data_IF_988803321536
#
_entry.id   IF_988803321536
#
_cell.length_a   1.000
_cell.length_b   1.000
_cell.length_c   1.000
_cell.angle_alpha   90.00
_cell.angle_beta   90.00
_cell.angle_gamma   90.00
#
_symmetry.space_group_name_H-M   'P 1'
#
loop_
_entity.id
_entity.type
_entity.pdbx_description
1 polymer ?
#
# COMPACT_ATOMS: atom_id res chain seq x y z
N UNK A 1 12.05 6.83 7.56
CA UNK A 1 10.29 7.51 7.11
C UNK A 1 10.53 7.99 5.71
N UNK A 2 10.17 7.43 4.61
CA UNK A 2 10.28 8.08 3.26
C UNK A 2 9.06 8.78 3.19
N UNK A 3 9.54 10.55 1.91
CA UNK A 3 8.44 11.13 2.30
C UNK A 3 8.42 10.88 0.66
N UNK A 4 6.84 11.15 0.09
CA UNK A 4 5.99 10.89 -1.05
C UNK A 4 7.25 11.41 -2.29
N UNK A 5 8.09 12.44 -1.84
CA UNK A 5 8.32 13.56 -3.12
C UNK A 5 9.67 12.57 -2.77
N UNK A 6 10.03 11.48 -2.16
CA UNK A 6 11.54 10.36 -2.78
C UNK A 6 11.18 9.53 -3.19
N UNK A 7 9.82 8.86 -3.65
CA UNK A 7 9.62 7.72 -4.32
C UNK A 7 10.06 8.24 -5.46
N UNK A 8 10.62 6.86 -6.20
CA UNK A 8 10.52 7.09 -7.94
C UNK A 8 9.58 7.45 -8.43
N UNK A 9 9.74 8.07 -9.64
CA UNK A 9 8.75 9.09 -10.56
C UNK A 9 7.42 7.92 -11.08
N UNK A 10 7.69 6.99 -10.87
CA UNK A 10 6.57 6.29 -11.61
C UNK A 10 5.28 5.68 -10.66
N UNK A 11 5.90 5.37 -9.52
CA UNK A 11 5.47 5.15 -7.88
C UNK A 11 4.54 6.14 -8.10
N UNK A 12 4.89 7.74 -8.02
CA UNK A 12 4.64 8.76 -7.69
C UNK A 12 3.52 9.12 -8.32
N UNK A 13 3.78 8.85 -9.46
CA UNK A 13 2.56 9.23 -10.77
C UNK A 13 1.45 8.25 -10.46
N UNK A 14 1.47 7.04 -10.19
CA UNK A 14 0.31 6.16 -10.11
C UNK A 14 -0.44 6.18 -8.87
N UNK A 15 0.63 6.48 -7.36
CA UNK A 15 -0.05 6.24 -6.76
C UNK A 15 -0.12 7.19 -5.42
N UNK A 16 0.22 8.51 -5.37
CA UNK A 16 0.56 10.25 -4.82
C UNK A 16 -0.75 10.10 -4.18
N UNK A 17 -2.03 9.86 -5.08
CA UNK A 17 -3.32 10.33 -4.47
C UNK A 17 -3.68 9.40 -3.13
N UNK A 18 -3.86 8.16 -3.43
CA UNK A 18 -4.18 6.93 -2.13
C UNK A 18 -2.86 6.84 -1.24
N UNK A 19 -1.77 7.05 -1.18
CA UNK A 19 -0.57 7.17 -0.64
C UNK A 19 -0.81 8.68 0.46
N UNK A 20 -1.12 10.26 -0.02
CA UNK A 20 -1.70 10.97 0.42
C UNK A 20 -2.90 10.65 1.38
N UNK A 21 -3.91 10.14 0.98
CA UNK A 21 -5.12 9.17 1.92
C UNK A 21 -4.56 8.79 3.07
N UNK A 22 -3.87 7.41 2.58
CA UNK A 22 -3.02 7.04 3.55
C UNK A 22 -2.89 8.01 4.56
N UNK A 23 -1.80 8.44 4.49
CA UNK A 23 -0.65 9.48 5.23
C UNK A 23 -1.51 10.32 6.14
N UNK A 24 -2.76 11.08 5.56
CA UNK A 24 -3.45 11.87 6.07
C UNK A 24 -4.55 10.64 7.33
N UNK A 25 -4.45 9.50 7.13
CA UNK A 25 -5.03 8.41 7.75
C UNK A 25 -3.74 7.87 9.35
N UNK A 26 -2.71 8.84 9.27
CA UNK A 26 -1.69 8.16 10.25
C UNK A 26 -1.23 6.93 9.72
N UNK A 27 -1.00 6.68 8.30
CA UNK A 27 0.16 5.45 7.81
C UNK A 27 1.13 6.54 7.27
N UNK A 28 2.43 6.16 7.15
CA UNK A 28 3.73 6.37 6.71
C UNK A 28 4.76 5.39 5.91
N UNK A 29 5.61 5.69 5.07
CA UNK A 29 6.04 4.75 3.78
C UNK A 29 7.12 4.44 4.74
N UNK A 30 7.87 3.11 4.91
CA UNK A 30 8.45 2.52 5.49
C UNK A 30 9.48 2.19 4.73
N UNK A 31 8.92 1.48 3.65
CA UNK A 31 10.34 0.74 2.54
C UNK A 31 9.57 1.38 1.16
N UNK A 32 10.24 1.48 -0.07
CA UNK A 32 9.76 1.19 -1.66
C UNK A 32 10.84 0.62 -2.39
N UNK A 33 10.18 -0.12 -3.40
CA UNK A 33 11.60 -0.47 -4.52
C UNK A 33 10.12 -0.19 -5.88
N UNK A 34 11.08 0.31 -7.05
CA UNK A 34 10.72 0.34 -8.56
C UNK A 34 11.31 -0.45 -9.11
N UNK A 35 10.70 -1.69 -10.00
CA UNK A 35 11.37 -2.25 -10.83
C UNK A 35 11.66 -2.20 -12.48
N UNK A 36 12.53 -1.32 -13.06
CA UNK A 36 11.59 -1.15 -14.26
C UNK A 36 11.49 -2.42 -15.65
N UNK A 37 12.71 -3.02 -14.84
CA UNK A 37 12.83 -4.22 -15.79
C UNK A 37 12.20 -5.57 -16.05
N UNK A 38 11.18 -5.33 -14.91
CA UNK A 38 9.89 -6.01 -15.27
C UNK A 38 8.28 -5.60 -15.45
N UNK A 39 8.35 -4.79 -15.96
CA UNK A 39 6.68 -4.06 -16.64
C UNK A 39 6.99 -2.62 -15.86
N UNK A 40 7.76 -2.33 -15.12
CA UNK A 40 7.64 -1.16 -14.26
C UNK A 40 6.68 -1.67 -13.11
N UNK A 41 7.06 -2.53 -12.06
CA UNK A 41 6.81 -3.38 -11.02
C UNK A 41 7.27 -2.77 -9.68
N UNK A 42 6.32 -2.37 -9.17
CA UNK A 42 6.77 -1.75 -7.50
C UNK A 42 6.11 -2.33 -6.27
N UNK A 43 6.87 -2.02 -5.40
CA UNK A 43 5.41 -2.06 -3.64
C UNK A 43 6.30 -0.60 -3.25
N UNK A 44 5.34 -0.46 -1.89
CA UNK A 44 5.22 0.35 -1.18
C UNK A 44 4.85 -0.32 0.15
N UNK A 45 5.42 -0.26 1.46
CA UNK A 45 5.66 -0.34 2.66
C UNK A 45 4.93 0.32 3.29
N UNK A 46 3.54 0.20 3.91
CA UNK A 46 3.45 1.55 5.02
C UNK A 46 3.18 0.83 6.30
N UNK A 47 3.32 1.75 7.33
CA UNK A 47 3.31 0.95 8.28
C UNK A 47 2.07 2.03 9.38
N UNK A 48 1.50 2.07 10.46
CA UNK A 48 0.66 2.60 11.38
C UNK A 48 0.32 2.06 12.90
N UNK A 49 1.77 2.42 13.46
CA UNK A 49 1.77 1.67 15.22
C UNK A 49 2.06 0.66 14.60
N UNK A 50 1.45 -0.46 15.31
CA UNK A 50 2.02 -2.13 15.06
C UNK A 50 1.40 -2.57 13.66
N UNK A 51 0.80 -2.02 13.11
CA UNK A 51 0.12 -2.36 12.04
C UNK A 51 0.92 -2.60 11.00
N UNK A 52 1.56 -3.00 9.89
CA UNK A 52 1.78 -3.16 8.56
C UNK A 52 1.29 -3.44 7.17
N UNK A 53 1.27 -2.97 6.12
CA UNK A 53 1.03 -3.28 5.35
C UNK A 53 2.37 -3.04 3.83
N UNK A 54 1.75 -3.91 2.71
CA UNK A 54 2.73 -3.37 1.69
C UNK A 54 1.28 -3.22 0.45
N UNK A 55 1.70 -2.53 -0.50
CA UNK A 55 1.08 -2.51 -1.36
C UNK A 55 1.94 -2.68 -3.18
N UNK A 56 1.38 -3.57 -3.81
CA UNK A 56 2.32 -4.15 -4.47
C UNK A 56 1.40 -3.85 -6.41
N UNK A 57 2.54 -3.73 -7.00
CA UNK A 57 2.02 -3.56 -9.08
C UNK A 57 3.02 -4.82 -9.14
N UNK A 58 2.58 -6.15 -9.69
CA UNK A 58 3.25 -7.37 -10.43
C UNK A 58 2.72 -7.04 -11.67
N UNK A 59 3.24 -7.22 -12.72
CA UNK A 59 2.89 -7.54 -14.18
C UNK A 59 1.64 -6.73 -14.62
N UNK A 60 0.96 -5.34 -14.10
CA UNK A 60 -0.04 -4.82 -14.01
C UNK A 60 -1.17 -5.22 -13.32
N UNK A 61 -0.85 -6.17 -12.13
CA UNK A 61 -1.95 -6.21 -11.14
C UNK A 61 -1.37 -5.45 -10.30
N UNK A 62 -2.18 -5.28 -9.47
CA UNK A 62 -2.31 -4.38 -7.79
C UNK A 62 -2.63 -5.43 -7.22
N UNK A 63 -2.09 -5.71 -5.54
CA UNK A 63 -2.26 -6.63 -4.55
C UNK A 63 -2.26 -5.67 -3.42
N UNK A 64 -2.25 -5.85 -1.92
CA UNK A 64 -1.94 -5.51 -1.29
C UNK A 64 -2.34 -6.66 -0.09
N UNK A 65 -0.79 -6.32 1.10
CA UNK A 65 -1.15 -7.45 2.32
C UNK A 65 -1.02 -6.60 3.08
N UNK A 66 -1.31 -7.35 4.33
CA UNK A 66 -1.25 -6.75 5.61
C UNK A 66 0.38 -7.76 6.16
N UNK A 67 1.16 -7.29 6.82
CA UNK A 67 2.96 -7.55 6.72
C UNK A 67 2.66 -7.84 8.68
N UNK A 68 2.05 -8.96 8.93
CA UNK A 68 2.02 -9.68 10.57
C UNK A 68 3.40 -10.22 10.75
N UNK A 69 3.85 -10.13 11.83
CA UNK A 69 4.55 -10.57 12.25
C UNK A 69 4.89 -12.28 12.80
N UNK A 70 3.74 -12.40 12.66
CA UNK A 70 3.36 -14.26 12.65
C UNK A 70 2.65 -14.79 11.14
N UNK A 71 3.44 -15.82 10.90
CA UNK A 71 2.96 -16.34 9.91
C UNK A 71 2.29 -16.36 8.73
N UNK A 72 1.99 -15.99 7.66
CA UNK A 72 1.24 -15.24 6.53
C UNK A 72 0.15 -16.15 6.68
N UNK A 73 -1.32 -15.32 7.22
CA UNK A 73 -2.28 -16.37 7.00
C UNK A 73 -2.21 -16.47 5.44
N UNK A 74 -2.43 -17.85 5.10
CA UNK A 74 -2.49 -18.49 3.73
C UNK A 74 -3.48 -17.77 2.79
N UNK A 75 -4.17 -16.07 2.91
CA UNK A 75 -5.41 -15.87 2.59
C UNK A 75 -4.60 -15.24 1.47
N UNK A 76 -4.52 -15.93 -0.33
CA UNK A 76 -3.94 -15.33 -1.57
C UNK A 76 -4.47 -13.68 -1.03
N UNK A 77 -3.52 -12.57 -1.55
CA UNK A 77 -3.81 -10.96 -1.63
C UNK A 77 -4.60 -11.47 -2.65
N UNK A 78 -6.12 -10.39 -2.36
CA UNK A 78 -7.12 -10.07 -3.59
C UNK A 78 -6.88 -9.25 -4.68
N UNK A 79 -6.33 -10.18 -6.09
CA UNK A 79 -5.53 -9.29 -7.45
C UNK A 79 -6.65 -8.28 -7.81
N UNK A 80 -6.32 -7.23 -7.99
CA UNK A 80 -7.32 -5.86 -8.56
C UNK A 80 -6.38 -5.42 -10.28
N UNK A 81 -7.01 -5.32 -11.38
CA UNK A 81 -6.29 -5.13 -12.39
C UNK A 81 -6.65 -4.18 -13.08
N UNK A 82 -7.34 -2.96 -12.21
CA UNK A 82 -6.77 -1.52 -12.47
C UNK A 82 -6.25 -0.76 -10.52
N UNK A 83 -5.94 0.42 -11.01
CA UNK A 83 -5.49 1.08 -9.67
C UNK A 83 -6.75 1.44 -9.39
N UNK A 84 -7.68 2.11 -10.06
CA UNK A 84 -8.90 3.07 -9.39
C UNK A 84 -9.78 1.58 -8.25
N UNK A 85 -9.92 0.46 -8.56
CA UNK A 85 -10.42 -0.34 -7.73
C UNK A 85 -9.35 -0.59 -6.41
N UNK A 86 -8.31 -0.83 -7.02
CA UNK A 86 -7.48 -0.91 -5.76
C UNK A 86 -7.29 -0.07 -4.76
N UNK A 87 -7.29 1.16 -5.33
CA UNK A 87 -7.04 2.53 -4.43
C UNK A 87 -8.39 2.83 -3.67
N UNK A 88 -9.78 2.35 -4.09
CA UNK A 88 -10.79 2.27 -3.66
C UNK A 88 -10.78 0.98 -2.60
N UNK A 89 -10.34 -0.03 -2.62
CA UNK A 89 -10.30 -1.62 -1.89
C UNK A 89 -9.22 -0.79 -0.96
N UNK A 90 -8.51 -0.03 -0.56
CA UNK A 90 -7.23 -0.15 -0.27
C UNK A 90 -7.31 1.31 1.05
N UNK A 91 -8.31 1.72 0.67
CA UNK A 91 -8.80 3.11 1.36
C UNK A 91 -9.89 2.67 2.16
N UNK A 92 -10.89 1.81 1.61
CA UNK A 92 -12.11 1.37 2.38
C UNK A 92 -11.06 0.63 3.81
N UNK A 93 -10.30 -0.31 3.10
CA UNK A 93 -9.97 -1.20 4.47
C UNK A 93 -9.41 0.01 5.00
N UNK A 94 -8.41 0.53 5.01
CA UNK A 94 -7.77 1.60 5.85
C UNK A 94 -8.47 2.76 6.52
N UNK A 95 -9.23 3.03 6.32
CA UNK A 95 -10.75 4.08 6.95
C UNK A 95 -11.50 3.03 8.07
N UNK A 96 -11.76 1.94 7.27
CA UNK A 96 -12.20 0.81 8.04
C UNK A 96 -11.64 -0.02 9.44
N UNK A 97 -10.46 0.19 9.10
CA UNK A 97 -9.40 -0.41 10.35
C UNK A 97 -8.77 1.21 11.18
N UNK A 98 -9.19 1.78 11.01
CA UNK A 98 -9.45 2.98 12.13
C UNK A 98 -9.41 2.75 13.78
N UNK A 99 -8.74 3.74 14.37
CA UNK A 99 -9.15 3.41 15.52
C UNK A 99 -9.74 2.79 16.68
N UNK A 100 -10.07 1.57 16.75
CA UNK A 100 -11.71 1.31 17.91
C UNK A 100 -11.77 2.44 18.82
N UNK A 101 -12.23 3.51 18.37
CA UNK A 101 -12.60 4.65 19.52
C UNK A 101 -14.03 3.38 20.09
N UNK A 102 -13.18 2.63 21.18
CA UNK A 102 -14.21 2.24 22.28
C UNK A 102 -14.35 3.53 22.80
N UNK A 103 -15.52 4.50 23.03
CA UNK A 103 -16.85 5.08 23.80
C UNK A 103 -17.66 4.36 24.81
#
# INVERSE_FOLDING_TARGET
MIEISQLPPEIRQESEDLLNELRASGWQISAAMYEASFFGDWFVDLERGEKSIRLIKENAVFTFQELVDIEPKAEAPTPFENFDTFHKAVADWAGSNGPSLVR
#
